data_IF_098833458365
#
_entry.id   IF_098833458365
#
_cell.length_a   1.000
_cell.length_b   1.000
_cell.length_c   1.000
_cell.angle_alpha   90.00
_cell.angle_beta   90.00
_cell.angle_gamma   90.00
#
_symmetry.space_group_name_H-M   'P 1'
#
loop_
_entity.id
_entity.type
_entity.pdbx_description
1 polymer ?
#
# COMPACT_ATOMS: atom_id res chain seq x y z
N UNK A 1 -11.80 -18.25 6.15
CA UNK A 1 -11.40 -16.53 7.01
C UNK A 1 -10.40 -15.69 6.30
N UNK A 2 -10.81 -15.06 5.60
CA UNK A 2 -9.28 -13.94 5.20
C UNK A 2 -8.56 -13.52 5.86
N UNK A 3 -7.83 -13.74 6.45
CA UNK A 3 -6.77 -13.22 7.22
C UNK A 3 -6.30 -11.84 7.13
N UNK A 4 -6.78 -11.29 7.55
CA UNK A 4 -6.51 -9.61 7.42
C UNK A 4 -5.21 -9.70 8.41
N UNK A 5 -4.00 -9.10 7.33
CA UNK A 5 -3.02 -8.64 7.53
C UNK A 5 -3.13 -7.49 8.78
N UNK A 6 -2.93 -7.73 9.75
CA UNK A 6 -2.19 -7.68 10.78
C UNK A 6 -1.89 -5.99 10.59
N UNK A 7 -1.51 -5.80 10.07
CA UNK A 7 -1.09 -3.73 10.07
C UNK A 7 -2.47 -3.22 9.25
N UNK A 8 -2.94 -3.53 8.90
CA UNK A 8 -4.49 -3.23 8.07
C UNK A 8 -5.40 -3.18 8.99
N UNK A 9 -5.56 -3.62 10.08
CA UNK A 9 -6.26 -4.02 11.38
C UNK A 9 -5.80 -2.50 12.20
N UNK A 10 -4.53 -2.59 12.28
CA UNK A 10 -4.13 -1.89 13.55
C UNK A 10 -4.26 -0.49 13.16
N UNK A 11 -4.34 -0.19 11.57
CA UNK A 11 -4.43 1.17 10.71
C UNK A 11 -5.69 1.58 10.97
N UNK A 12 -6.64 0.69 11.05
CA UNK A 12 -8.22 1.11 11.02
C UNK A 12 -8.35 1.81 12.42
N UNK A 13 -8.18 0.95 13.27
CA UNK A 13 -7.72 1.26 15.16
C UNK A 13 -7.23 2.43 15.58
N UNK A 14 -6.29 3.68 14.24
CA UNK A 14 -5.29 4.17 14.49
C UNK A 14 -5.97 6.00 13.79
N UNK A 15 -6.68 5.17 12.65
CA UNK A 15 -7.01 6.28 11.98
C UNK A 15 -8.02 7.05 11.94
N UNK A 16 -8.00 8.24 12.73
CA UNK A 16 -8.96 9.26 12.51
C UNK A 16 -8.66 10.72 12.69
N UNK A 17 -7.74 11.31 12.44
CA UNK A 17 -7.23 12.72 12.12
C UNK A 17 -7.39 12.85 10.68
N UNK A 18 -7.55 13.90 9.98
CA UNK A 18 -7.95 14.64 9.14
C UNK A 18 -6.65 14.61 8.06
N UNK A 19 -5.01 14.53 8.87
CA UNK A 19 -3.99 14.28 7.73
C UNK A 19 -3.50 12.70 7.47
N UNK A 20 -4.40 11.66 8.37
CA UNK A 20 -4.57 10.22 7.71
C UNK A 20 -5.50 10.36 6.38
N UNK A 21 -6.33 10.87 6.77
CA UNK A 21 -7.76 10.94 5.85
C UNK A 21 -7.06 11.59 4.64
N UNK A 22 -6.56 12.53 4.56
CA UNK A 22 -6.10 13.74 3.39
C UNK A 22 -4.92 12.78 2.27
N UNK A 23 -3.88 11.70 3.57
CA UNK A 23 -3.15 10.59 2.80
C UNK A 23 -3.69 9.54 2.19
N UNK A 24 -4.85 8.81 2.68
CA UNK A 24 -5.86 7.81 2.43
C UNK A 24 -6.33 8.26 0.72
N UNK A 25 -6.96 9.23 1.13
CA UNK A 25 -7.37 9.95 -0.18
C UNK A 25 -6.55 10.72 -1.80
N UNK A 26 -5.10 11.01 -1.11
CA UNK A 26 -4.29 10.96 -2.05
C UNK A 26 -3.76 9.85 -2.76
N UNK A 27 -3.74 9.06 -1.74
CA UNK A 27 -3.50 7.31 -2.84
C UNK A 27 -4.63 6.68 -3.45
N UNK A 28 -6.12 6.85 -3.15
CA UNK A 28 -6.75 6.42 -3.56
C UNK A 28 -6.86 7.37 -5.23
N UNK A 29 -6.98 8.70 -5.20
CA UNK A 29 -6.73 9.34 -6.28
C UNK A 29 -5.90 8.94 -7.27
N UNK A 30 -4.55 9.06 -7.07
CA UNK A 30 -3.45 8.41 -8.13
C UNK A 30 -4.54 7.04 -8.50
N UNK A 31 -4.49 6.13 -7.42
CA UNK A 31 -4.79 4.49 -7.95
C UNK A 31 -5.83 4.87 -8.83
N UNK A 32 -7.07 5.57 -8.56
CA UNK A 32 -8.35 6.27 -9.70
C UNK A 32 -7.91 6.57 -11.05
N UNK A 33 -6.90 7.64 -10.90
CA UNK A 33 -6.37 8.23 -12.45
C UNK A 33 -5.34 6.68 -12.64
N UNK A 34 -4.73 5.71 -12.51
CA UNK A 34 -3.82 4.66 -12.99
C UNK A 34 -5.18 3.88 -13.61
N UNK A 35 -6.07 3.47 -12.86
CA UNK A 35 -7.16 2.83 -13.24
C UNK A 35 -7.95 2.83 -14.47
N UNK A 36 -8.17 4.14 -14.26
CA UNK A 36 -8.90 5.31 -15.59
C UNK A 36 -8.34 5.10 -16.47
N UNK A 37 -6.73 5.35 -16.40
CA UNK A 37 -6.41 5.20 -17.81
C UNK A 37 -5.74 3.84 -18.55
N UNK A 38 -6.22 2.62 -17.62
CA UNK A 38 -5.94 1.14 -18.03
C UNK A 38 -7.83 1.07 -18.58
N UNK A 39 -8.45 1.93 -18.88
CA UNK A 39 -9.78 1.64 -18.77
C UNK A 39 -10.02 2.52 -19.68
N UNK A 40 -9.41 3.47 -20.25
CA UNK A 40 -9.55 4.56 -21.05
C UNK A 40 -10.61 5.62 -20.79
N UNK A 41 -10.92 5.63 -19.95
CA UNK A 41 -11.94 6.81 -19.08
C UNK A 41 -13.09 5.99 -18.89
N UNK A 42 -13.19 4.89 -18.97
CA UNK A 42 -14.24 4.14 -18.49
C UNK A 42 -14.40 3.93 -17.12
N UNK A 43 -15.77 4.53 -16.24
CA UNK A 43 -15.80 4.63 -14.75
C UNK A 43 -17.07 3.43 -14.55
N UNK A 44 -17.21 2.44 -15.63
CA UNK A 44 -18.24 1.70 -15.34
C UNK A 44 -17.29 0.16 -15.86
N UNK A 45 -16.19 0.11 -16.21
CA UNK A 45 -14.91 -0.94 -15.55
C UNK A 45 -14.84 -1.43 -14.58
N UNK A 46 -14.44 -2.88 -14.16
CA UNK A 46 -14.65 -2.96 -12.83
C UNK A 46 -13.65 -3.17 -11.94
N UNK A 47 -12.46 -2.60 -12.90
CA UNK A 47 -11.40 -2.00 -11.84
C UNK A 47 -11.26 -0.59 -11.46
N UNK A 48 -11.83 0.14 -12.19
CA UNK A 48 -12.39 1.42 -11.61
C UNK A 48 -13.34 2.08 -10.94
N UNK A 49 -14.15 0.73 -10.82
CA UNK A 49 -15.48 0.32 -9.80
C UNK A 49 -15.07 -0.20 -8.76
N UNK A 50 -13.91 -0.99 -8.30
CA UNK A 50 -13.11 -1.52 -7.24
C UNK A 50 -12.85 -0.43 -6.25
N UNK A 51 -12.16 0.87 -6.77
CA UNK A 51 -11.64 1.50 -6.26
C UNK A 51 -12.69 2.72 -6.07
N UNK A 52 -13.46 2.84 -6.87
CA UNK A 52 -14.41 3.79 -6.37
C UNK A 52 -14.94 3.38 -5.20
N UNK A 53 -15.30 1.98 -4.72
CA UNK A 53 -16.50 1.54 -3.93
C UNK A 53 -15.14 1.91 -2.37
N UNK A 54 -14.27 1.84 -2.19
CA UNK A 54 -13.13 1.78 -1.69
C UNK A 54 -13.23 3.37 -1.15
N UNK A 55 -12.78 4.18 -2.30
CA UNK A 55 -13.37 5.82 -1.95
C UNK A 55 -14.23 6.13 -1.50
N UNK A 56 -15.51 5.39 -1.19
CA UNK A 56 -16.84 6.22 -1.06
C UNK A 56 -16.57 5.54 0.06
N UNK A 57 -16.47 4.20 0.51
CA UNK A 57 -15.58 3.82 2.29
C UNK A 57 -15.12 4.62 2.97
N UNK A 58 -14.24 4.93 2.30
CA UNK A 58 -12.97 5.84 3.09
C UNK A 58 -13.30 7.65 3.01
N UNK A 59 -15.14 8.14 2.59
CA UNK A 59 -15.73 8.89 2.40
C UNK A 59 -15.18 9.85 2.06
N UNK A 60 -14.44 9.99 0.53
CA UNK A 60 -13.51 10.81 -0.39
C UNK A 60 -14.86 11.27 -1.14
N UNK A 61 -14.86 12.65 -1.18
CA UNK A 61 -16.24 13.47 -2.35
C UNK A 61 -16.07 13.18 -3.43
N UNK A 62 -17.01 12.70 -4.02
CA UNK A 62 -17.61 12.34 -5.10
C UNK A 62 -17.16 13.08 -6.33
N UNK A 63 -17.07 14.68 -6.15
CA UNK A 63 -16.42 15.88 -6.92
C UNK A 63 -14.60 15.19 -6.79
N UNK A 64 -14.31 14.83 -6.09
CA UNK A 64 -12.75 14.64 -6.19
C UNK A 64 -12.60 13.37 -6.70
N UNK A 65 -13.38 11.85 -6.50
CA UNK A 65 -13.48 10.58 -7.00
C UNK A 65 -13.68 10.91 -8.50
N UNK A 66 -14.59 12.19 -9.12
CA UNK A 66 -14.39 12.27 -10.46
C UNK A 66 -13.69 12.67 -11.15
N UNK A 67 -12.62 13.78 -10.57
CA UNK A 67 -11.66 14.22 -10.85
C UNK A 67 -9.98 13.86 -11.32
N UNK A 68 -10.16 12.45 -10.00
CA UNK A 68 -9.52 11.31 -10.65
C UNK A 68 -9.35 10.77 -11.45
N UNK A 69 -10.75 10.57 -11.96
CA UNK A 69 -10.89 9.64 -13.03
C UNK A 69 -10.66 10.34 -14.17
N UNK A 70 -11.35 11.51 -14.55
CA UNK A 70 -11.21 12.30 -15.54
C UNK A 70 -9.83 12.36 -15.48
N UNK A 71 -8.42 12.82 -15.10
CA UNK A 71 -7.12 12.86 -14.66
C UNK A 71 -6.81 11.62 -15.44
N UNK A 72 -7.12 10.57 -15.67
CA UNK A 72 -6.41 9.51 -16.06
C UNK A 72 -6.91 9.60 -17.60
N UNK A 73 -7.48 10.38 -18.10
CA UNK A 73 -7.76 10.08 -19.53
C UNK A 73 -6.99 11.41 -20.27
N UNK A 74 -6.26 12.31 -19.30
CA UNK A 74 -5.45 13.53 -20.03
C UNK A 74 -3.86 13.26 -20.44
N UNK A 75 -3.51 13.67 -21.43
CA UNK A 75 -1.74 13.75 -21.23
C UNK A 75 -0.83 13.93 -20.15
N UNK A 76 -0.97 14.64 -19.28
CA UNK A 76 -0.54 14.23 -18.03
C UNK A 76 -0.89 13.24 -17.00
N UNK A 77 -1.71 12.49 -17.56
CA UNK A 77 -1.87 11.34 -16.46
C UNK A 77 -0.41 10.44 -16.56
N UNK A 78 0.56 10.77 -15.58
CA UNK A 78 2.01 10.39 -15.81
C UNK A 78 2.43 8.86 -16.03
N UNK A 79 3.15 8.71 -15.98
CA UNK A 79 3.86 7.13 -16.18
C UNK A 79 4.21 6.21 -14.78
N UNK A 80 2.36 6.60 -13.77
CA UNK A 80 2.70 5.20 -12.83
C UNK A 80 3.00 4.50 -13.02
N UNK A 81 3.77 3.43 -12.31
CA UNK A 81 3.91 1.74 -12.47
C UNK A 81 3.50 1.79 -10.71
N UNK A 82 2.80 0.18 -10.94
CA UNK A 82 3.05 -0.81 -9.59
C UNK A 82 4.40 -1.70 -9.29
N UNK A 83 5.06 -1.04 -8.22
CA UNK A 83 6.43 -2.01 -7.66
C UNK A 83 6.13 -2.64 -6.53
N UNK A 84 6.95 -3.82 -6.59
CA UNK A 84 6.61 -4.61 -5.09
C UNK A 84 7.59 -4.52 -4.68
N UNK A 85 7.97 -3.91 -3.74
CA UNK A 85 9.28 -4.47 -2.74
C UNK A 85 9.16 -5.58 -1.37
N UNK A 86 10.17 -6.33 -1.10
CA UNK A 86 10.22 -6.87 -0.41
C UNK A 86 11.15 -7.00 0.52
N UNK A 87 10.92 -6.91 1.89
CA UNK A 87 11.94 -6.98 3.34
C UNK A 87 11.75 -8.03 4.53
N UNK A 88 12.69 -8.20 5.38
CA UNK A 88 12.62 -8.87 6.48
C UNK A 88 12.88 -7.74 7.75
N UNK A 89 11.49 -7.90 8.16
CA UNK A 89 11.53 -6.83 9.40
C UNK A 89 12.17 -7.55 10.89
N UNK A 90 12.04 -6.64 12.26
CA UNK A 90 12.15 -7.64 13.06
C UNK A 90 12.02 -8.86 13.69
N UNK A 91 12.61 -9.62 14.43
CA UNK A 91 12.08 -11.22 14.45
C UNK A 91 11.64 -11.82 12.93
N UNK A 92 12.43 -11.18 12.14
CA UNK A 92 12.37 -12.01 10.79
C UNK A 92 10.90 -12.18 9.66
N UNK A 93 9.87 -11.19 10.10
CA UNK A 93 8.72 -11.24 9.57
C UNK A 93 8.60 -10.90 8.39
N UNK A 94 8.20 -11.50 7.98
CA UNK A 94 8.20 -11.04 5.82
C UNK A 94 7.20 -10.09 5.85
N UNK A 95 7.71 -8.76 4.93
CA UNK A 95 7.26 -7.54 4.66
C UNK A 95 7.03 -7.60 3.14
N UNK A 96 5.86 -7.11 2.63
CA UNK A 96 5.83 -6.61 1.02
C UNK A 96 5.15 -5.22 1.14
N UNK A 97 5.71 -4.28 0.64
CA UNK A 97 5.15 -2.97 0.31
C UNK A 97 4.90 -3.03 -1.45
N UNK A 98 4.07 -2.73 -1.82
CA UNK A 98 3.25 -2.98 -2.20
C UNK A 98 3.16 -0.98 -2.76
N UNK A 99 3.58 -0.46 -3.76
CA UNK A 99 4.03 1.30 -4.18
C UNK A 99 3.02 1.54 -5.83
N UNK A 100 2.81 2.50 -6.02
CA UNK A 100 2.38 3.22 -7.12
C UNK A 100 3.32 4.17 -7.24
N UNK A 101 4.19 4.23 -8.54
CA UNK A 101 5.03 5.66 -8.66
C UNK A 101 6.17 5.78 -10.37
N UNK A 102 6.01 7.53 -10.10
CA UNK A 102 6.78 7.61 -10.99
C UNK A 102 8.10 7.60 -11.08
N UNK A 103 8.95 7.24 -10.28
CA UNK A 103 10.16 6.77 -10.07
C UNK A 103 10.28 6.07 -8.86
N UNK A 104 10.82 4.81 -9.27
CA UNK A 104 11.45 3.93 -8.92
C UNK A 104 12.71 4.21 -8.19
N UNK A 105 13.62 5.08 -8.42
CA UNK A 105 14.66 5.26 -8.21
C UNK A 105 14.40 5.45 -6.73
N UNK A 106 13.54 7.04 -6.85
CA UNK A 106 12.82 7.85 -5.90
C UNK A 106 12.80 7.19 -4.14
N UNK A 107 11.47 6.28 -4.48
CA UNK A 107 10.92 5.23 -3.82
C UNK A 107 11.73 4.15 -3.11
N UNK A 108 12.93 3.91 -4.19
CA UNK A 108 13.82 2.45 -3.71
C UNK A 108 14.88 3.42 -2.34
N UNK A 109 15.59 4.82 -2.70
CA UNK A 109 16.12 5.56 -1.41
C UNK A 109 15.22 5.49 -0.53
N UNK A 110 14.14 6.35 -0.64
CA UNK A 110 13.13 6.93 1.17
C UNK A 110 13.15 5.08 1.35
N UNK A 111 12.53 4.02 0.81
CA UNK A 111 12.94 2.67 1.43
C UNK A 111 13.79 2.56 2.26
N UNK A 112 14.96 2.54 1.57
CA UNK A 112 16.33 2.10 2.27
C UNK A 112 16.66 3.44 3.47
N UNK A 113 15.91 4.72 3.03
CA UNK A 113 16.39 5.69 4.28
C UNK A 113 15.83 5.04 5.51
N UNK A 114 14.46 4.80 5.40
CA UNK A 114 13.88 4.15 6.63
C UNK A 114 14.47 3.05 7.19
N UNK A 115 14.69 1.50 5.94
CA UNK A 115 15.60 0.27 6.80
C UNK A 115 17.03 0.87 7.77
N UNK A 116 17.79 1.39 6.91
CA UNK A 116 18.73 2.12 7.56
C UNK A 116 18.83 2.29 8.94
N UNK A 117 17.69 2.63 9.46
CA UNK A 117 17.54 3.14 10.56
C UNK A 117 16.43 2.69 11.54
N UNK A 118 16.36 1.15 11.24
CA UNK A 118 15.61 0.27 11.55
C UNK A 118 15.89 -1.40 11.28
N UNK A 119 15.40 -1.87 12.44
CA UNK A 119 16.18 -3.63 12.22
C UNK A 119 15.12 -4.22 10.88
N UNK A 120 15.47 -3.74 9.79
CA UNK A 120 14.50 -4.02 8.52
C UNK A 120 15.52 -4.12 6.99
N UNK A 121 15.86 -5.31 6.25
CA UNK A 121 16.52 -5.75 5.62
C UNK A 121 15.79 -5.87 4.19
N UNK A 122 16.15 -4.82 3.03
CA UNK A 122 15.91 -5.11 1.72
C UNK A 122 15.80 -6.84 1.22
N UNK A 123 15.13 -6.91 0.90
CA UNK A 123 14.89 -8.56 0.20
C UNK A 123 15.23 -8.41 -1.60
N UNK A 124 15.48 -9.82 -1.76
CA UNK A 124 15.42 -9.73 -3.05
C UNK A 124 14.03 -10.21 -3.49
N UNK A 125 13.51 -9.93 -5.04
CA UNK A 125 12.46 -10.44 -5.53
C UNK A 125 12.02 -11.77 -5.54
N UNK A 126 10.83 -12.32 -4.66
CA UNK A 126 10.99 -13.35 -4.88
C UNK A 126 10.72 -14.13 -3.41
N UNK A 127 12.12 -13.26 -2.21
CA UNK A 127 12.42 -13.91 -1.08
C UNK A 127 11.53 -13.87 -0.02
N UNK A 128 10.37 -13.15 0.10
CA UNK A 128 9.32 -12.69 0.71
C UNK A 128 7.98 -13.49 0.62
N UNK A 129 8.25 -13.25 -0.61
CA UNK A 129 6.32 -13.41 -1.09
C UNK A 129 5.92 -14.80 -1.34
N UNK A 130 6.90 -15.92 -0.88
CA UNK A 130 6.33 -16.93 -1.02
C UNK A 130 5.51 -17.48 0.64
N UNK A 131 5.69 -16.48 1.43
CA UNK A 131 4.88 -16.25 2.76
C UNK A 131 3.75 -15.71 2.57
N UNK A 132 3.29 -15.01 1.43
CA UNK A 132 1.77 -14.81 1.11
C UNK A 132 0.85 -15.42 0.14
N UNK A 133 -0.05 -14.94 -0.14
CA UNK A 133 -0.96 -15.61 -1.35
C UNK A 133 -1.84 -14.27 -1.56
N UNK A 134 -1.49 -13.82 -3.21
CA UNK A 134 -2.10 -13.16 -3.84
C UNK A 134 -3.59 -13.39 -3.69
N UNK A 135 -4.12 -11.91 -3.57
CA UNK A 135 -5.42 -12.06 -2.97
C UNK A 135 -6.35 -11.10 -4.46
N UNK A 136 -7.40 -11.18 -4.43
CA UNK A 136 -8.42 -9.94 -4.97
C UNK A 136 -7.89 -8.46 -4.34
N UNK A 137 -7.63 -8.61 -2.89
CA UNK A 137 -7.46 -7.18 -2.40
C UNK A 137 -6.04 -6.58 -1.53
N UNK A 138 -5.44 -7.68 -2.59
CA UNK A 138 -3.60 -7.89 -2.37
C UNK A 138 -2.89 -8.62 -1.86
N UNK A 139 -2.26 -8.93 -0.96
CA UNK A 139 -1.56 -10.48 -0.48
C UNK A 139 -1.95 -10.72 1.00
N UNK A 140 -2.34 -11.52 1.36
CA UNK A 140 -2.77 -12.56 2.36
C UNK A 140 -1.34 -13.36 3.13
N UNK A 141 -1.24 -13.13 4.30
CA UNK A 141 -0.40 -14.39 5.19
C UNK A 141 -0.63 -15.98 4.85
N UNK A 142 -0.16 -16.53 4.07
CA UNK A 142 0.16 -18.02 3.98
C UNK A 142 0.59 -18.60 5.12
N UNK A 143 1.95 -18.18 5.72
CA UNK A 143 2.08 -18.63 6.83
C UNK A 143 2.37 -17.60 7.84
N UNK A 144 1.97 -17.46 8.92
CA UNK A 144 2.69 -16.52 9.78
C UNK A 144 3.15 -16.61 11.05
N UNK A 145 4.06 -15.93 11.88
CA UNK A 145 5.36 -15.74 12.03
C UNK A 145 4.93 -15.05 13.90
N UNK A 146 4.70 -15.77 15.01
CA UNK A 146 4.57 -15.32 16.36
C UNK A 146 5.83 -14.32 16.70
N UNK A 147 5.63 -12.61 16.98
CA UNK A 147 6.80 -11.99 17.47
C UNK A 147 7.00 -12.01 18.65
N UNK A 148 8.18 -11.81 19.51
CA UNK A 148 8.35 -11.08 20.77
C UNK A 148 7.25 -9.84 20.59
N UNK A 149 6.93 -9.32 22.02
CA UNK A 149 6.38 -8.02 22.02
C UNK A 149 7.34 -6.73 21.54
N UNK A 150 8.45 -7.04 21.90
CA UNK A 150 9.52 -6.31 20.74
C UNK A 150 9.91 -5.78 20.10
N UNK A 151 9.49 -6.93 19.35
CA UNK A 151 9.75 -7.05 17.70
C UNK A 151 8.92 -6.43 16.79
N UNK A 152 7.36 -7.35 17.30
CA UNK A 152 6.34 -6.50 17.25
C UNK A 152 6.28 -5.12 17.21
N UNK A 153 6.62 -4.72 18.25
CA UNK A 153 6.49 -3.47 18.57
C UNK A 153 7.21 -2.43 17.51
N UNK A 154 8.36 -2.96 17.12
CA UNK A 154 9.40 -2.25 16.42
C UNK A 154 8.96 -2.23 15.16
N UNK A 155 8.74 -3.78 14.84
CA UNK A 155 7.63 -4.07 13.10
C UNK A 155 6.68 -2.90 13.16
N UNK A 156 5.68 -3.02 13.81
CA UNK A 156 4.38 -1.83 13.70
C UNK A 156 5.08 -0.04 13.59
N UNK A 157 6.11 0.16 14.15
CA UNK A 157 6.75 1.40 13.75
C UNK A 157 7.24 1.77 12.49
N UNK A 158 8.17 0.46 12.13
CA UNK A 158 8.64 0.78 10.89
C UNK A 158 7.53 1.13 9.69
N UNK A 159 6.56 -0.23 9.80
CA UNK A 159 5.16 -0.60 9.03
C UNK A 159 4.61 1.20 8.66
N UNK A 160 4.34 1.73 9.96
CA UNK A 160 4.08 3.19 9.82
C UNK A 160 4.56 4.41 9.10
N UNK A 161 6.21 4.29 9.45
CA UNK A 161 7.22 4.81 8.49
C UNK A 161 6.93 4.39 6.94
N UNK A 162 6.72 3.45 6.95
CA UNK A 162 6.81 2.91 5.34
C UNK A 162 5.57 3.18 4.57
N UNK A 163 4.42 3.28 5.43
CA UNK A 163 3.34 3.51 4.99
C UNK A 163 2.72 4.91 4.61
N UNK A 164 4.08 5.83 5.67
CA UNK A 164 3.54 7.37 5.69
C UNK A 164 4.01 7.85 4.24
N UNK A 165 4.93 6.88 3.25
CA UNK A 165 5.31 7.36 2.05
C UNK A 165 4.29 7.59 1.08
N UNK A 166 4.25 8.78 -0.05
CA UNK A 166 3.54 9.32 -0.93
C UNK A 166 3.40 7.88 -2.09
N UNK A 167 4.73 7.58 -2.26
CA UNK A 167 4.06 5.97 -3.59
C UNK A 167 3.85 4.68 -2.86
N UNK A 168 3.74 4.77 -1.51
CA UNK A 168 3.55 3.10 -0.76
C UNK A 168 1.80 3.21 -0.99
N UNK A 169 1.55 2.18 -1.53
CA UNK A 169 0.10 1.89 -1.27
C UNK A 169 -0.89 1.26 -0.48
N UNK A 170 0.16 0.17 0.00
CA UNK A 170 -0.25 -0.75 0.60
C UNK A 170 0.79 -1.36 1.41
N UNK A 171 1.12 -2.03 2.63
CA UNK A 171 1.92 -2.86 3.42
C UNK A 171 1.63 -4.02 4.08
N UNK A 172 2.24 -5.09 3.58
CA UNK A 172 1.62 -6.34 4.19
C UNK A 172 2.52 -7.25 5.17
N UNK A 173 1.98 -7.54 6.13
CA UNK A 173 3.21 -8.56 7.20
C UNK A 173 2.73 -9.97 7.31
N UNK A 174 3.79 -10.95 7.37
CA UNK A 174 2.53 -12.36 8.12
C UNK A 174 2.98 -12.66 9.67
N UNK A 175 3.71 -11.42 10.39
CA UNK A 175 3.92 -10.88 11.55
C UNK A 175 2.13 -11.52 12.30
N UNK A 176 1.88 -12.61 13.82
CA UNK A 176 0.80 -13.02 14.39
C UNK A 176 0.68 -11.80 15.19
#
# INVERSE_FOLDING_TARGET
MGGHNKWSQIKRQKGANDAAKSRVWAKLSRRLTVESKKANGDASAANVRSVVETARKENMPKDAIERAISKGTTADAGSLENVVYEAYGPGGAAVIISTLTDNKNRTLQELKAIFAKHAIALAAPGSALWAFDKTAEGYAPKTTLPLSEADDAALMKVMELIDALDDVEEVYTNAE
#
